data_IF_201722687678
#
_entry.id   IF_201722687678
#
_cell.length_a   1.000
_cell.length_b   1.000
_cell.length_c   1.000
_cell.angle_alpha   90.00
_cell.angle_beta   90.00
_cell.angle_gamma   90.00
#
_symmetry.space_group_name_H-M   'P 1'
#
loop_
_entity.id
_entity.type
_entity.pdbx_description
1 polymer ?
#
# COMPACT_ATOMS: atom_id res chain seq x y z
N UNK A 1 -29.88 38.39 -15.11
CA UNK A 1 -30.01 37.88 -13.97
C UNK A 1 -30.18 36.29 -13.69
N UNK A 2 -30.08 35.69 -14.40
CA UNK A 2 -29.56 34.18 -14.24
C UNK A 2 -28.29 33.70 -13.75
N UNK A 3 -27.14 34.46 -13.85
CA UNK A 3 -25.61 34.78 -13.62
C UNK A 3 -25.79 34.92 -11.73
N UNK A 4 -26.86 36.37 -11.89
CA UNK A 4 -26.25 36.70 -10.28
C UNK A 4 -27.09 35.67 -9.57
N UNK A 5 -27.89 35.02 -9.62
CA UNK A 5 -28.68 33.91 -8.95
C UNK A 5 -28.49 32.58 -8.19
N UNK A 6 -27.46 32.44 -9.89
CA UNK A 6 -26.56 31.00 -9.53
C UNK A 6 -25.40 31.70 -8.43
N UNK A 7 -24.93 32.63 -8.67
CA UNK A 7 -23.25 33.08 -7.60
C UNK A 7 -24.22 33.24 -5.97
N UNK A 8 -25.53 33.29 -6.07
CA UNK A 8 -25.92 33.65 -4.58
C UNK A 8 -26.51 31.86 -4.61
N UNK A 9 -27.19 30.86 -4.99
CA UNK A 9 -26.67 30.01 -4.54
C UNK A 9 -25.76 29.57 -4.21
N UNK A 10 -24.63 29.49 -5.24
CA UNK A 10 -23.21 28.73 -4.67
C UNK A 10 -22.66 29.22 -3.50
N UNK A 11 -22.66 30.53 -3.11
CA UNK A 11 -22.75 31.08 -1.83
C UNK A 11 -23.54 30.51 -0.46
N UNK A 12 -24.76 30.20 -0.68
CA UNK A 12 -25.84 29.47 0.15
C UNK A 12 -25.54 27.82 0.25
N UNK A 13 -24.69 27.71 -1.03
CA UNK A 13 -24.12 26.33 -0.48
C UNK A 13 -22.70 26.30 0.47
N UNK A 14 -22.14 27.14 0.19
CA UNK A 14 -21.04 27.21 1.02
C UNK A 14 -21.28 27.19 2.59
N UNK A 15 -22.35 28.73 2.72
CA UNK A 15 -22.74 28.91 4.38
C UNK A 15 -23.69 27.40 4.63
N UNK A 16 -24.00 26.58 3.69
CA UNK A 16 -24.58 25.36 4.23
C UNK A 16 -23.84 24.20 5.16
N UNK A 17 -22.50 24.24 4.01
CA UNK A 17 -21.41 23.47 4.38
C UNK A 17 -21.23 23.67 5.71
N UNK A 18 -20.92 25.43 5.99
CA UNK A 18 -20.24 25.75 7.34
C UNK A 18 -21.15 25.89 8.49
N UNK A 19 -22.88 26.02 8.47
CA UNK A 19 -23.94 26.37 9.14
C UNK A 19 -24.63 25.26 9.44
N UNK A 20 -24.81 24.63 8.80
CA UNK A 20 -26.12 23.31 8.28
C UNK A 20 -27.34 24.53 7.38
N UNK A 21 -26.96 25.48 8.35
CA UNK A 21 -28.32 26.82 7.48
C UNK A 21 -27.43 27.82 6.07
N UNK A 22 -28.33 28.77 5.57
CA UNK A 22 -27.93 29.65 4.63
C UNK A 22 -29.07 30.94 5.37
N UNK A 23 -27.80 32.00 4.71
CA UNK A 23 -28.50 33.19 5.61
C UNK A 23 -29.81 33.72 5.10
N UNK A 24 -30.41 33.22 3.60
CA UNK A 24 -31.49 33.46 3.21
C UNK A 24 -32.78 32.64 4.12
N UNK A 25 -32.31 31.84 4.66
CA UNK A 25 -33.54 30.87 5.64
C UNK A 25 -33.77 31.27 6.54
N UNK A 26 -32.53 32.29 7.66
CA UNK A 26 -32.42 32.80 8.82
C UNK A 26 -33.26 33.90 8.43
N UNK A 27 -32.77 34.34 7.24
CA UNK A 27 -34.13 36.15 7.52
C UNK A 27 -35.12 35.86 7.15
N UNK A 28 -35.68 34.54 6.07
CA UNK A 28 -37.45 34.27 5.85
C UNK A 28 -37.81 33.45 7.22
N UNK A 29 -37.04 33.08 8.28
CA UNK A 29 -37.52 32.63 9.86
C UNK A 29 -37.93 33.46 10.33
N UNK A 30 -36.81 35.00 10.50
CA UNK A 30 -37.10 36.24 10.97
C UNK A 30 -38.05 36.64 10.66
N UNK A 31 -38.35 37.16 9.11
CA UNK A 31 -39.24 37.94 8.84
C UNK A 31 -41.14 37.00 8.97
N UNK A 32 -40.61 35.87 9.24
CA UNK A 32 -42.19 34.97 9.74
C UNK A 32 -42.39 35.15 11.22
N UNK A 33 -41.51 35.15 11.62
CA UNK A 33 -41.42 35.34 13.53
C UNK A 33 -42.15 36.52 13.73
N UNK A 34 -41.55 37.74 12.82
CA UNK A 34 -42.23 39.14 13.32
C UNK A 34 -43.43 39.15 12.60
N UNK A 35 -43.94 38.53 11.41
CA UNK A 35 -45.04 38.76 11.37
C UNK A 35 -46.04 37.94 12.33
N UNK A 36 -45.97 36.77 12.76
CA UNK A 36 -46.42 36.43 13.41
C UNK A 36 -47.12 36.48 14.73
N UNK A 37 -45.53 37.63 15.03
CA UNK A 37 -45.58 38.22 16.41
C UNK A 37 -46.87 39.59 16.48
N UNK A 38 -46.80 40.40 14.80
CA UNK A 38 -47.92 41.37 14.68
C UNK A 38 -48.76 40.50 15.36
N UNK A 39 -49.21 40.10 13.87
CA UNK A 39 -50.40 38.96 13.94
C UNK A 39 -50.85 38.95 15.31
N UNK A 40 -50.44 37.69 16.17
CA UNK A 40 -50.68 37.79 17.69
C UNK A 40 -51.46 38.89 18.23
N UNK A 41 -50.43 39.62 18.08
CA UNK A 41 -50.95 41.01 19.13
C UNK A 41 -51.53 41.33 18.77
N UNK A 42 -51.88 41.89 17.34
CA UNK A 42 -53.54 42.09 17.08
C UNK A 42 -54.62 41.87 17.73
N UNK A 43 -54.59 40.23 17.34
CA UNK A 43 -55.46 39.31 17.48
C UNK A 43 -55.61 39.75 19.06
N UNK A 44 -54.53 39.36 20.14
CA UNK A 44 -54.80 39.23 21.92
C UNK A 44 -55.64 40.65 21.59
N UNK A 45 -55.34 41.86 21.17
CA UNK A 45 -55.86 42.69 21.68
C UNK A 45 -57.26 42.96 21.17
N UNK A 46 -57.22 42.30 20.01
CA UNK A 46 -58.99 42.31 19.56
C UNK A 46 -59.74 41.39 20.40
N UNK A 47 -59.11 40.80 20.83
CA UNK A 47 -59.94 39.78 21.85
C UNK A 47 -60.40 40.44 23.16
N UNK A 48 -59.27 40.83 23.70
CA UNK A 48 -59.61 41.62 24.89
C UNK A 48 -60.36 42.50 25.00
N UNK A 49 -60.28 43.40 23.78
CA UNK A 49 -60.98 44.37 23.88
C UNK A 49 -63.39 43.80 23.38
N UNK A 50 -62.66 42.86 22.62
CA UNK A 50 -64.26 41.61 22.65
C UNK A 50 -64.66 41.21 24.04
N UNK A 51 -63.90 40.78 24.53
CA UNK A 51 -64.04 40.38 25.97
C UNK A 51 -64.62 41.27 26.97
N UNK A 52 -63.57 42.47 26.94
CA UNK A 52 -63.65 43.76 27.98
C UNK A 52 -65.06 44.69 27.80
N UNK A 53 -65.40 44.84 26.62
CA UNK A 53 -66.58 45.56 26.37
C UNK A 53 -67.94 45.09 25.70
N UNK A 54 -67.83 43.68 25.57
CA UNK A 54 -69.68 42.93 25.03
C UNK A 54 -69.77 43.71 24.06
N UNK A 55 -69.02 43.77 23.06
CA UNK A 55 -69.63 44.24 21.74
C UNK A 55 -70.78 43.32 20.83
N UNK A 56 -71.49 44.37 20.25
CA UNK A 56 -72.25 43.51 19.20
C UNK A 56 -72.05 43.26 18.05
N UNK A 57 -72.71 42.87 17.49
CA UNK A 57 -71.99 42.27 16.34
C UNK A 57 -71.76 42.96 14.97
N UNK A 58 -72.19 44.59 14.97
CA UNK A 58 -71.83 45.01 13.93
C UNK A 58 -70.35 45.71 14.21
N UNK A 59 -70.07 46.19 15.64
CA UNK A 59 -69.22 46.63 16.22
C UNK A 59 -67.96 45.45 16.47
N UNK A 60 -68.10 44.20 16.56
CA UNK A 60 -66.83 42.78 16.04
C UNK A 60 -66.42 42.84 14.85
N UNK A 61 -67.03 43.38 13.73
CA UNK A 61 -67.39 43.32 12.12
C UNK A 61 -66.41 44.35 11.72
N UNK A 62 -66.80 45.59 12.92
CA UNK A 62 -66.07 47.23 12.19
C UNK A 62 -64.28 46.82 13.45
N UNK A 63 -64.36 46.00 14.48
CA UNK A 63 -63.02 46.07 15.10
C UNK A 63 -62.17 44.59 14.37
N UNK A 64 -62.93 43.77 13.42
CA UNK A 64 -61.98 42.61 12.55
C UNK A 64 -61.62 43.71 11.50
N UNK A 65 -61.91 44.40 10.87
CA UNK A 65 -61.92 45.24 10.02
C UNK A 65 -60.46 45.95 10.36
N UNK A 66 -60.49 46.29 11.20
CA UNK A 66 -59.27 47.71 11.63
C UNK A 66 -58.36 46.63 12.28
N UNK A 67 -58.66 45.52 12.65
CA UNK A 67 -57.35 44.69 13.27
C UNK A 67 -56.99 44.13 11.96
N UNK A 68 -57.51 43.79 10.66
CA UNK A 68 -56.11 44.01 9.45
C UNK A 68 -55.90 44.75 9.23
N UNK A 69 -56.16 45.87 9.34
CA UNK A 69 -55.49 47.81 9.12
C UNK A 69 -54.33 47.34 9.75
N UNK A 70 -54.20 47.46 10.89
CA UNK A 70 -53.22 47.09 11.87
C UNK A 70 -52.19 46.41 11.58
N UNK A 71 -52.71 45.08 11.23
CA UNK A 71 -51.48 44.27 10.92
C UNK A 71 -51.00 44.63 9.28
N UNK A 72 -52.03 45.01 8.40
CA UNK A 72 -51.31 45.43 7.51
C UNK A 72 -50.03 46.55 7.44
N UNK A 73 -50.63 47.85 8.54
CA UNK A 73 -49.80 48.76 8.78
C UNK A 73 -48.62 48.63 9.20
N UNK A 74 -48.31 47.85 10.72
CA UNK A 74 -47.20 47.14 10.96
C UNK A 74 -46.38 46.40 10.32
N UNK A 75 -46.85 45.35 9.69
CA UNK A 75 -46.56 44.46 8.58
C UNK A 75 -45.58 45.43 7.56
N UNK A 76 -46.11 46.46 7.13
CA UNK A 76 -45.70 47.10 6.11
C UNK A 76 -44.26 48.19 6.13
N UNK A 77 -45.00 48.68 7.45
CA UNK A 77 -43.91 49.64 8.50
C UNK A 77 -42.31 48.57 8.61
N UNK A 78 -42.81 47.62 8.83
CA UNK A 78 -41.31 45.98 9.40
C UNK A 78 -40.73 46.44 8.72
N UNK A 79 -41.06 46.10 7.14
CA UNK A 79 -40.80 45.93 5.89
C UNK A 79 -38.99 46.49 6.05
N UNK A 80 -39.15 47.82 6.12
CA UNK A 80 -38.26 49.08 5.97
C UNK A 80 -36.91 48.17 7.12
N UNK A 81 -37.27 48.06 8.28
CA UNK A 81 -36.27 47.27 9.59
C UNK A 81 -35.91 46.35 8.94
N UNK A 82 -36.72 45.15 8.65
CA UNK A 82 -36.55 43.79 8.07
C UNK A 82 -35.65 43.77 6.88
N UNK A 83 -35.53 44.92 6.01
CA UNK A 83 -34.14 45.21 5.29
C UNK A 83 -32.80 45.28 5.67
N UNK A 84 -32.74 46.19 7.14
CA UNK A 84 -31.81 46.15 7.89
C UNK A 84 -30.96 44.96 8.43
N UNK A 85 -32.17 44.35 8.98
CA UNK A 85 -32.09 42.70 9.40
C UNK A 85 -31.03 41.68 8.18
N UNK A 86 -31.84 41.77 7.05
CA UNK A 86 -31.10 41.40 6.62
C UNK A 86 -29.80 41.52 5.87
N UNK A 87 -29.33 42.88 6.13
CA UNK A 87 -28.09 43.62 5.98
C UNK A 87 -26.71 42.90 6.98
N UNK A 88 -27.24 42.93 8.19
CA UNK A 88 -26.68 42.05 9.43
C UNK A 88 -26.76 40.75 8.95
N UNK A 89 -27.61 39.96 8.82
CA UNK A 89 -27.97 38.66 8.88
C UNK A 89 -26.65 38.24 7.19
N UNK A 90 -26.97 38.95 6.45
CA UNK A 90 -25.70 38.61 5.27
C UNK A 90 -24.03 38.92 6.12
N UNK A 91 -24.05 39.88 6.87
CA UNK A 91 -22.76 40.17 7.12
C UNK A 91 -22.19 39.01 8.37
N UNK A 92 -22.91 38.35 8.84
CA UNK A 92 -22.38 37.37 9.87
C UNK A 92 -22.38 36.77 9.29
N UNK A 93 -23.33 35.89 8.54
CA UNK A 93 -23.90 34.56 8.10
C UNK A 93 -22.94 34.26 6.99
N UNK A 94 -23.13 35.57 6.13
CA UNK A 94 -22.25 34.94 4.73
C UNK A 94 -21.15 34.66 4.66
N UNK A 95 -20.68 33.44 4.25
CA UNK A 95 -19.53 33.46 3.89
C UNK A 95 -18.88 34.11 2.88
N UNK A 96 -17.50 34.89 2.75
CA UNK A 96 -17.17 35.92 1.99
C UNK A 96 -16.25 35.09 1.26
N UNK A 97 -16.06 35.52 0.00
CA UNK A 97 -15.89 34.93 -0.94
C UNK A 97 -14.54 34.26 -1.24
N UNK A 98 -13.41 35.17 -0.51
CA UNK A 98 -12.44 35.58 -0.23
C UNK A 98 -11.64 34.33 0.43
N UNK A 99 -12.55 33.78 1.62
CA UNK A 99 -12.34 32.70 2.78
C UNK A 99 -12.78 31.28 2.14
N UNK A 100 -11.75 30.91 1.88
CA UNK A 100 -11.39 29.47 1.43
C UNK A 100 -11.84 28.31 3.22
N UNK A 101 -12.71 27.44 3.68
CA UNK A 101 -13.12 26.55 4.44
C UNK A 101 -12.18 25.76 4.63
N UNK A 102 -11.83 25.51 6.28
CA UNK A 102 -10.93 24.57 6.28
C UNK A 102 -11.00 23.71 5.86
N UNK A 103 -12.20 22.70 5.59
CA UNK A 103 -13.02 21.30 4.65
C UNK A 103 -11.77 21.58 3.25
N UNK A 104 -11.72 22.87 2.84
CA UNK A 104 -11.72 22.74 1.50
C UNK A 104 -10.00 23.47 1.48
N UNK A 105 -9.13 23.64 2.31
CA UNK A 105 -7.64 23.81 2.29
C UNK A 105 -7.35 22.85 1.23
N UNK A 106 -7.27 22.02 1.07
CA UNK A 106 -7.03 21.17 0.05
C UNK A 106 -6.84 21.57 -1.85
N UNK A 107 -8.38 22.08 -1.92
CA UNK A 107 -8.63 23.27 -3.15
C UNK A 107 -7.73 24.49 -3.31
N UNK A 108 -7.29 24.69 -2.27
CA UNK A 108 -6.24 25.60 -2.50
C UNK A 108 -5.23 26.08 -3.00
N UNK A 109 -4.67 24.46 -3.18
CA UNK A 109 -3.81 24.30 -4.85
C UNK A 109 -4.83 23.27 -5.92
N UNK A 110 -4.99 23.85 -6.48
CA UNK A 110 -6.11 23.19 -7.34
C UNK A 110 -5.15 22.33 -8.60
N UNK A 111 -5.17 21.08 -8.86
CA UNK A 111 -4.20 20.37 -9.54
C UNK A 111 -5.15 20.10 -10.91
N UNK A 112 -4.62 20.18 -11.93
CA UNK A 112 -5.09 19.78 -13.27
C UNK A 112 -5.23 18.79 -13.32
N UNK A 113 -6.45 18.08 -14.00
CA UNK A 113 -6.80 16.71 -14.73
C UNK A 113 -5.37 16.38 -15.28
N UNK A 114 -4.67 16.88 -16.01
CA UNK A 114 -3.57 16.52 -16.52
C UNK A 114 -2.18 16.36 -15.44
N UNK A 115 -2.35 17.16 -14.84
CA UNK A 115 -1.45 16.94 -13.71
C UNK A 115 -1.57 16.11 -12.35
N UNK A 116 -2.66 15.69 -12.74
CA UNK A 116 -2.98 14.44 -11.65
C UNK A 116 -2.99 12.84 -12.47
N UNK A 117 -3.31 12.94 -13.55
CA UNK A 117 -3.09 11.99 -14.50
C UNK A 117 -1.42 11.67 -14.72
N UNK A 118 -0.89 12.29 -14.63
CA UNK A 118 0.81 12.94 -14.63
C UNK A 118 1.35 12.31 -13.75
N UNK A 119 0.86 12.55 -12.13
CA UNK A 119 1.56 12.05 -10.91
C UNK A 119 0.52 11.19 -10.39
N UNK A 120 -0.27 10.34 -11.00
CA UNK A 120 -0.49 9.09 -10.92
C UNK A 120 0.08 8.12 -11.85
N UNK A 121 0.35 8.57 -13.35
CA UNK A 121 1.49 7.49 -13.89
C UNK A 121 2.89 7.50 -13.08
N UNK A 122 3.32 8.66 -13.16
CA UNK A 122 4.18 8.58 -11.92
C UNK A 122 4.81 7.50 -10.76
N UNK A 123 3.56 7.45 -10.10
CA UNK A 123 3.36 6.86 -8.87
C UNK A 123 3.55 5.37 -9.36
N UNK A 124 2.72 5.16 -10.07
CA UNK A 124 3.04 3.12 -11.01
C UNK A 124 4.15 3.29 -11.10
N UNK A 125 4.70 4.18 -12.01
CA UNK A 125 6.17 3.86 -12.81
C UNK A 125 7.09 3.51 -11.19
N UNK A 126 7.05 4.62 -10.09
CA UNK A 126 7.85 4.43 -9.36
C UNK A 126 7.79 3.05 -8.35
N UNK A 127 6.51 2.47 -8.44
CA UNK A 127 5.84 1.00 -7.53
C UNK A 127 6.36 0.23 -8.42
N UNK A 128 6.70 0.15 -9.41
CA UNK A 128 6.40 -0.80 -10.71
C UNK A 128 8.67 -0.81 -10.18
N UNK A 129 9.18 0.23 -10.70
CA UNK A 129 10.76 0.64 -10.33
C UNK A 129 11.17 -0.17 -9.04
N UNK A 130 10.36 -0.29 -8.03
CA UNK A 130 10.41 -0.33 -6.54
C UNK A 130 10.24 -2.15 -6.51
N UNK A 131 9.47 -2.56 -6.81
CA UNK A 131 9.10 -3.66 -7.08
C UNK A 131 10.04 -4.89 -7.85
N UNK A 132 11.33 -4.08 -8.80
CA UNK A 132 11.83 -4.69 -9.42
C UNK A 132 13.09 -4.52 -8.87
N UNK A 133 13.33 -3.36 -7.92
CA UNK A 133 14.64 -3.39 -7.46
C UNK A 133 14.46 -3.95 -6.34
N UNK A 134 12.99 -4.60 -5.47
CA UNK A 134 13.41 -5.41 -4.28
C UNK A 134 13.82 -6.67 -4.53
N UNK A 135 13.25 -7.27 -5.77
CA UNK A 135 13.21 -8.91 -6.48
C UNK A 135 14.81 -8.68 -6.78
N UNK A 136 15.47 -7.72 -7.49
CA UNK A 136 16.75 -7.49 -7.61
C UNK A 136 17.78 -7.79 -6.12
N UNK A 137 17.59 -6.92 -5.29
CA UNK A 137 18.06 -7.30 -4.17
C UNK A 137 18.03 -8.12 -3.44
N UNK A 138 16.52 -9.33 -3.57
CA UNK A 138 16.41 -10.75 -2.91
C UNK A 138 17.55 -11.50 -3.77
N UNK A 139 17.86 -11.80 -4.96
CA UNK A 139 18.59 -12.06 -5.99
C UNK A 139 19.85 -12.21 -5.76
N UNK A 140 20.74 -10.57 -5.26
CA UNK A 140 21.89 -10.48 -5.09
C UNK A 140 22.43 -11.29 -3.57
N UNK A 141 21.49 -10.63 -2.60
CA UNK A 141 21.75 -11.25 -1.59
C UNK A 141 21.66 -12.89 -1.48
N UNK A 142 21.05 -13.88 -2.04
CA UNK A 142 20.92 -15.27 -2.71
C UNK A 142 22.64 -15.66 -3.37
N UNK A 143 22.91 -14.47 -4.18
CA UNK A 143 24.54 -14.34 -4.93
C UNK A 143 25.23 -14.49 -3.83
N UNK A 144 25.26 -13.75 -2.85
CA UNK A 144 25.96 -13.33 -1.98
C UNK A 144 26.20 -14.59 -0.93
N UNK A 145 25.44 -14.99 -0.41
CA UNK A 145 25.21 -15.72 0.29
C UNK A 145 25.52 -17.07 -0.62
N UNK A 146 25.61 -17.66 -1.33
CA UNK A 146 26.35 -18.44 -2.00
C UNK A 146 27.69 -18.36 -2.46
N UNK A 147 28.08 -17.07 -2.45
CA UNK A 147 29.72 -17.08 -2.36
C UNK A 147 30.23 -17.20 -0.87
N UNK A 148 29.32 -16.60 -0.27
CA UNK A 148 30.01 -16.83 0.96
C UNK A 148 29.78 -18.51 1.67
N UNK A 149 29.39 -19.63 1.54
CA UNK A 149 29.25 -20.60 1.09
C UNK A 149 30.55 -21.62 0.53
N UNK A 150 30.62 -20.51 -0.67
CA UNK A 150 31.51 -21.17 -1.03
C UNK A 150 33.02 -20.53 -1.94
N UNK A 151 33.48 -20.04 -0.96
CA UNK A 151 34.63 -19.14 -0.66
C UNK A 151 35.50 -19.81 -2.04
N UNK A 152 35.83 -18.97 -3.00
CA UNK A 152 36.83 -19.19 -3.86
C UNK A 152 38.60 -18.80 -3.30
N UNK A 153 38.54 -19.36 -2.50
CA UNK A 153 40.26 -19.02 -1.85
C UNK A 153 41.23 -19.69 -2.69
N UNK A 154 42.37 -18.72 -2.53
CA UNK A 154 43.35 -19.18 -3.16
C UNK A 154 43.84 -20.07 -3.29
N UNK A 155 44.08 -20.66 -1.24
CA UNK A 155 44.84 -22.10 -0.89
C UNK A 155 43.54 -22.94 -1.31
N UNK A 156 42.44 -22.98 -1.76
CA UNK A 156 41.72 -23.89 -2.63
C UNK A 156 41.83 -24.24 -3.67
N UNK A 157 42.01 -23.66 -4.52
CA UNK A 157 43.12 -23.50 -5.59
C UNK A 157 43.92 -23.86 -6.33
N UNK A 158 44.93 -23.22 -4.96
CA UNK A 158 46.28 -23.80 -4.88
C UNK A 158 46.44 -25.31 -4.69
N UNK A 159 45.88 -25.60 -3.79
CA UNK A 159 45.45 -27.65 -3.51
C UNK A 159 44.96 -28.45 -4.95
N UNK A 160 43.65 -27.43 -5.29
CA UNK A 160 43.58 -28.01 -6.51
C UNK A 160 44.71 -27.90 -7.76
N UNK A 161 45.46 -26.90 -7.75
CA UNK A 161 46.40 -26.97 -8.47
C UNK A 161 47.99 -28.26 -8.74
N UNK A 162 48.28 -28.07 -7.15
CA UNK A 162 49.36 -29.29 -6.83
C UNK A 162 48.51 -30.46 -7.09
N UNK A 163 47.26 -30.56 -7.06
CA UNK A 163 46.12 -31.99 -6.96
C UNK A 163 46.54 -32.47 -8.38
N UNK A 164 46.70 -31.33 -9.71
CA UNK A 164 46.20 -31.83 -10.79
C UNK A 164 47.72 -32.05 -11.28
N UNK A 165 48.80 -31.18 -10.78
CA UNK A 165 50.26 -31.23 -10.83
C UNK A 165 51.04 -32.42 -10.25
N UNK A 166 50.53 -32.77 -9.46
CA UNK A 166 51.00 -34.50 -9.04
C UNK A 166 50.09 -35.41 -9.51
N UNK A 167 49.37 -35.46 -9.80
CA UNK A 167 48.56 -36.70 -10.92
C UNK A 167 48.90 -36.29 -12.49
N UNK A 168 49.14 -34.93 -13.13
CA UNK A 168 50.16 -35.10 -14.72
C UNK A 168 51.53 -35.72 -14.05
N UNK A 169 52.34 -35.23 -12.79
CA UNK A 169 53.63 -36.10 -12.66
C UNK A 169 53.82 -37.20 -12.22
N UNK A 170 52.26 -37.92 -12.59
CA UNK A 170 52.62 -39.11 -12.84
C UNK A 170 52.74 -39.52 -14.44
N UNK A 171 53.70 -39.14 -14.63
CA UNK A 171 53.80 -39.49 -16.42
C UNK A 171 54.36 -40.78 -16.29
N UNK A 172 54.59 -41.87 -15.60
CA UNK A 172 55.30 -42.92 -16.08
C UNK A 172 54.18 -44.10 -15.65
N UNK A 173 52.82 -44.08 -15.50
CA UNK A 173 52.50 -45.18 -15.01
C UNK A 173 52.93 -46.33 -16.00
N UNK A 174 52.84 -46.28 -17.25
CA UNK A 174 53.37 -46.86 -18.43
C UNK A 174 54.97 -47.29 -18.26
N UNK A 175 55.96 -46.60 -17.69
CA UNK A 175 57.24 -47.19 -17.07
C UNK A 175 56.88 -48.39 -15.99
N UNK A 176 56.37 -47.77 -15.05
CA UNK A 176 55.89 -48.81 -13.80
C UNK A 176 55.43 -49.95 -14.18
N UNK A 177 54.33 -49.56 -15.34
CA UNK A 177 53.55 -51.05 -15.70
C UNK A 177 54.64 -51.87 -16.43
N UNK A 178 55.15 -51.36 -17.64
CA UNK A 178 56.40 -52.33 -18.49
C UNK A 178 57.43 -52.51 -17.84
N UNK A 179 58.05 -52.04 -16.33
CA UNK A 179 58.63 -52.75 -15.09
C UNK A 179 58.27 -53.92 -14.09
N UNK A 180 56.82 -53.59 -13.78
CA UNK A 180 56.10 -54.82 -13.07
C UNK A 180 55.65 -55.74 -13.98
N UNK A 181 55.46 -55.80 -15.42
CA UNK A 181 55.37 -56.59 -16.19
C UNK A 181 56.66 -57.41 -16.65
N UNK A 182 57.72 -56.75 -16.73
CA UNK A 182 59.27 -57.08 -16.46
C UNK A 182 59.87 -57.65 -15.00
N UNK A 183 59.35 -56.74 -14.09
CA UNK A 183 59.70 -57.88 -12.56
C UNK A 183 58.70 -58.80 -12.65
N UNK A 184 57.87 -59.20 -13.34
CA UNK A 184 56.61 -60.78 -13.11
C UNK A 184 57.37 -61.77 -13.97
N UNK A 185 57.67 -61.51 -15.32
CA UNK A 185 58.42 -62.26 -16.03
C UNK A 185 59.65 -62.90 -15.58
N UNK A 186 60.52 -61.84 -14.49
CA UNK A 186 61.58 -62.32 -14.06
C UNK A 186 61.53 -63.00 -13.18
N UNK A 187 60.02 -62.57 -12.06
CA UNK A 187 59.88 -63.56 -11.23
C UNK A 187 59.31 -64.89 -11.39
N UNK A 188 58.28 -64.94 -12.50
CA UNK A 188 58.17 -66.18 -13.73
C UNK A 188 58.76 -67.24 -14.08
N UNK A 189 60.01 -66.79 -14.30
CA UNK A 189 61.39 -66.88 -15.05
C UNK A 189 62.54 -68.14 -13.89
N UNK A 190 62.23 -67.29 -12.48
CA UNK A 190 63.12 -67.75 -11.83
C UNK A 190 62.24 -68.76 -10.89
N UNK A 191 61.12 -68.59 -10.94
CA UNK A 191 60.21 -69.52 -9.86
C UNK A 191 60.54 -70.88 -10.64
N UNK A 192 59.97 -70.71 -12.18
CA UNK A 192 59.43 -72.06 -13.38
C UNK A 192 60.75 -72.61 -14.23
N UNK A 193 61.70 -71.37 -14.17
CA UNK A 193 63.00 -71.17 -14.88
C UNK A 193 64.02 -72.05 -14.16
N UNK A 194 64.24 -73.05 -12.83
CA UNK A 194 64.70 -73.49 -12.18
C UNK A 194 64.02 -74.90 -11.69
N UNK A 195 63.48 -75.21 -12.77
CA UNK A 195 63.13 -77.01 -12.78
C UNK A 195 63.85 -77.05 -13.47
N UNK A 196 65.25 -77.55 -12.99
CA UNK A 196 66.05 -78.22 -12.71
C UNK A 196 65.60 -79.32 -12.14
N UNK A 197 65.24 -80.64 -12.92
CA UNK A 197 64.59 -81.97 -12.08
C UNK A 197 66.14 -82.33 -11.36
N UNK A 198 66.98 -81.88 -10.33
CA UNK A 198 68.18 -82.63 -9.75
C UNK A 198 67.84 -83.66 -9.11
N UNK A 199 68.76 -84.28 -10.04
CA UNK A 199 68.78 -86.02 -9.22
C UNK A 199 69.44 -86.42 -8.24
N UNK A 200 68.94 -85.58 -7.52
CA UNK A 200 68.72 -85.71 -5.59
C UNK A 200 67.87 -86.40 -4.75
N UNK A 201 67.13 -87.26 -5.85
CA UNK A 201 66.21 -88.28 -5.34
C UNK A 201 66.59 -89.26 -5.76
N UNK A 202 67.76 -90.03 -5.57
CA UNK A 202 68.05 -91.18 -5.74
C UNK A 202 69.22 -92.03 -4.32
N UNK A 203 69.03 -90.96 -3.89
CA UNK A 203 68.84 -91.10 -1.90
C UNK A 203 68.35 -90.60 -0.83
N UNK A 204 67.09 -90.70 -0.79
CA UNK A 204 66.20 -90.54 0.50
C UNK A 204 65.24 -91.43 0.48
N UNK A 205 65.41 -92.77 0.73
CA UNK A 205 64.16 -93.36 1.41
C UNK A 205 63.98 -93.32 3.08
N UNK A 206 63.46 -92.69 2.95
CA UNK A 206 62.45 -92.24 4.40
C UNK A 206 60.98 -91.89 4.13
N UNK A 207 60.37 -92.71 4.89
CA UNK A 207 59.01 -92.42 4.62
C UNK A 207 58.50 -91.39 5.79
N UNK A 208 57.15 -90.92 5.43
CA UNK A 208 56.27 -89.64 6.24
C UNK A 208 56.63 -88.29 5.70
N UNK A 209 55.38 -88.41 5.40
CA UNK A 209 54.40 -86.84 5.92
C UNK A 209 53.87 -86.95 4.20
N UNK A 210 52.25 -87.44 4.19
CA UNK A 210 51.42 -86.73 3.41
C UNK A 210 50.65 -85.93 4.41
N UNK A 211 51.02 -85.19 3.34
CA UNK A 211 49.87 -83.39 3.40
C UNK A 211 49.39 -83.23 1.79
N UNK A 212 47.93 -83.36 1.74
CA UNK A 212 47.04 -83.23 0.77
C UNK A 212 47.67 -82.21 -0.86
N UNK A 213 47.09 -82.63 -1.55
CA UNK A 213 46.90 -81.70 -2.55
C UNK A 213 45.95 -80.92 -2.41
N UNK A 214 46.16 -79.62 -2.64
CA UNK A 214 45.13 -78.43 -2.60
C UNK A 214 44.70 -77.69 -4.18
N UNK A 215 43.66 -78.46 -4.85
CA UNK A 215 43.13 -78.25 -5.92
C UNK A 215 42.94 -76.65 -6.31
N UNK A 216 43.86 -76.03 -6.92
CA UNK A 216 43.56 -74.84 -7.11
C UNK A 216 42.71 -74.62 -8.05
N UNK A 217 42.07 -75.00 -8.33
CA UNK A 217 40.76 -74.66 -9.94
C UNK A 217 39.40 -74.31 -8.80
N UNK A 218 39.34 -73.70 -7.43
CA UNK A 218 38.49 -73.00 -6.42
C UNK A 218 38.70 -72.00 -6.00
N UNK A 219 39.99 -71.02 -6.41
CA UNK A 219 39.69 -69.39 -6.35
C UNK A 219 39.69 -68.89 -7.26
#
# INVERSE_FOLDING_TARGET
MASTELRKRKREEYEMQLFGFHSRAVYATMQTLISERICGTAAKLCNTIKEKYKLDSGNVTMLKSNQRQLEKAYCKAALSHLRIIQNIVNKYIAVPSNVLLEEDKYQRTQYTDTEFQNIKQRLEDLQQRAKRATILNASLKEELQILEEFPVTEDRVNILHKSIENGLKCTDINKQMYKLVEDYKQFSTNLFGAITISEKLKYNTVNNLKCKEIDLNSL
#
